data_IF_319085102518
#
_entry.id   IF_319085102518
#
_cell.length_a   1.000
_cell.length_b   1.000
_cell.length_c   1.000
_cell.angle_alpha   90.00
_cell.angle_beta   90.00
_cell.angle_gamma   90.00
#
_symmetry.space_group_name_H-M   'P 1'
#
loop_
_entity.id
_entity.type
_entity.pdbx_description
1 polymer ?
#
# COMPACT_ATOMS: atom_id res chain seq x y z
N UNK A 1 20.24 11.90 0.41
CA UNK A 1 21.22 13.09 -1.12
C UNK A 1 20.81 12.86 -2.65
N UNK A 2 20.02 13.86 -2.94
CA UNK A 2 20.01 13.73 -4.44
C UNK A 2 20.70 14.22 -5.11
N UNK A 3 21.37 13.41 -5.35
CA UNK A 3 22.48 13.02 -6.89
C UNK A 3 21.72 13.97 -8.23
N UNK A 4 22.23 15.14 -8.29
CA UNK A 4 22.02 16.32 -9.38
C UNK A 4 22.82 15.36 -11.09
N UNK A 5 22.05 14.84 -11.19
CA UNK A 5 22.71 14.02 -12.66
C UNK A 5 22.10 14.97 -13.94
N UNK A 6 23.24 15.33 -14.38
CA UNK A 6 23.49 15.63 -15.24
C UNK A 6 23.58 15.11 -16.82
N UNK A 7 22.88 15.45 -17.94
CA UNK A 7 22.45 14.16 -18.61
C UNK A 7 22.85 15.37 -20.04
N UNK A 8 23.41 14.70 -20.54
CA UNK A 8 23.50 15.80 -22.40
C UNK A 8 22.01 15.16 -23.02
N UNK A 9 21.37 15.96 -24.13
CA UNK A 9 20.66 15.25 -24.94
C UNK A 9 20.55 14.31 -25.32
N UNK A 10 21.61 13.75 -26.18
CA UNK A 10 21.83 12.51 -26.85
C UNK A 10 21.67 11.21 -26.01
N UNK A 11 22.24 11.51 -24.54
CA UNK A 11 21.75 10.41 -23.50
C UNK A 11 20.73 10.62 -22.95
N UNK A 12 19.96 11.45 -22.72
CA UNK A 12 18.31 11.63 -21.95
C UNK A 12 17.74 10.78 -23.72
N UNK A 13 17.72 11.43 -24.88
CA UNK A 13 16.95 10.55 -25.64
C UNK A 13 17.09 9.12 -25.63
N UNK A 14 18.59 8.15 -25.90
CA UNK A 14 19.20 6.96 -25.42
C UNK A 14 18.50 6.57 -24.24
N UNK A 15 18.34 6.54 -22.99
CA UNK A 15 17.55 6.34 -22.17
C UNK A 15 15.91 6.38 -22.08
N UNK A 16 15.49 7.41 -23.31
CA UNK A 16 14.05 7.53 -23.38
C UNK A 16 13.89 6.19 -24.75
N UNK A 17 14.49 5.93 -25.55
CA UNK A 17 14.72 4.85 -26.28
C UNK A 17 13.92 3.39 -25.47
N UNK A 18 15.59 3.46 -24.48
CA UNK A 18 15.25 2.33 -24.01
C UNK A 18 14.30 1.96 -22.82
N UNK A 19 13.59 3.27 -22.49
CA UNK A 19 12.34 3.07 -21.73
C UNK A 19 11.28 2.63 -22.63
N UNK A 20 11.05 3.20 -23.86
CA UNK A 20 9.82 2.78 -25.19
C UNK A 20 10.15 1.66 -25.20
N UNK A 21 11.38 0.59 -25.00
CA UNK A 21 10.87 -0.97 -25.16
C UNK A 21 10.35 -1.54 -24.43
N UNK A 22 10.33 -0.79 -23.13
CA UNK A 22 9.64 -1.85 -21.97
C UNK A 22 8.15 -1.38 -22.03
N UNK A 23 8.12 0.01 -22.25
CA UNK A 23 6.81 0.77 -22.48
C UNK A 23 5.69 -0.11 -22.59
N UNK A 24 5.33 -0.61 -24.07
CA UNK A 24 4.50 -1.39 -24.27
C UNK A 24 3.84 -2.97 -23.78
N UNK A 25 4.45 -3.10 -22.93
CA UNK A 25 4.67 -4.03 -22.33
C UNK A 25 3.52 -3.51 -20.79
N UNK A 26 4.41 -2.54 -20.36
CA UNK A 26 3.73 -1.72 -18.87
C UNK A 26 2.26 -1.68 -19.14
N UNK A 27 2.16 -0.98 -20.47
CA UNK A 27 1.03 -0.02 -20.53
C UNK A 27 -0.40 -1.51 -20.85
N UNK A 28 0.22 -2.48 -21.61
CA UNK A 28 -0.29 -3.93 -21.37
C UNK A 28 -0.95 -4.23 -19.94
N UNK A 29 0.19 -4.44 -19.27
CA UNK A 29 -0.23 -4.77 -18.15
C UNK A 29 -1.01 -3.92 -17.13
N UNK A 30 -0.89 -2.91 -17.42
CA UNK A 30 -1.93 -1.44 -16.38
C UNK A 30 -3.32 -1.92 -17.02
N UNK A 31 -2.99 -1.99 -18.52
CA UNK A 31 -4.67 -2.25 -18.70
C UNK A 31 -5.20 -3.65 -18.13
N UNK A 32 -4.33 -4.50 -18.80
CA UNK A 32 -4.84 -5.98 -18.17
C UNK A 32 -4.86 -6.65 -16.60
N UNK A 33 -4.41 -5.78 -15.35
CA UNK A 33 -4.97 -5.50 -14.41
C UNK A 33 -5.92 -4.82 -13.77
N UNK A 34 -6.39 -3.64 -14.79
CA UNK A 34 -7.62 -2.77 -14.82
C UNK A 34 -8.96 -3.45 -15.08
N UNK A 35 -8.13 -4.74 -15.98
CA UNK A 35 -9.56 -5.08 -17.05
C UNK A 35 -10.04 -6.52 -15.54
N UNK A 36 -8.49 -6.93 -15.05
CA UNK A 36 -8.67 -8.15 -14.25
C UNK A 36 -9.50 -7.73 -12.65
N UNK A 37 -9.74 -6.68 -12.40
CA UNK A 37 -10.65 -6.10 -10.92
C UNK A 37 -12.07 -5.77 -11.79
N UNK A 38 -12.08 -5.14 -12.94
CA UNK A 38 -13.56 -5.45 -13.75
C UNK A 38 -13.82 -6.70 -13.36
N UNK A 39 -13.23 -7.52 -14.51
CA UNK A 39 -13.91 -9.15 -14.92
C UNK A 39 -14.07 -9.77 -13.68
N UNK A 40 -13.44 -9.15 -12.17
CA UNK A 40 -13.99 -9.92 -10.51
C UNK A 40 -14.89 -9.49 -10.42
N UNK A 41 -15.44 -8.12 -10.27
CA UNK A 41 -16.35 -7.13 -10.05
C UNK A 41 -17.84 -8.00 -10.55
N UNK A 42 -17.67 -7.77 -11.80
CA UNK A 42 -18.68 -7.72 -12.72
C UNK A 42 -19.16 -10.06 -12.27
N UNK A 43 -18.47 -10.24 -12.25
CA UNK A 43 -18.70 -11.79 -12.00
C UNK A 43 -17.88 -12.21 -10.60
N UNK A 44 -18.22 -11.34 -9.31
CA UNK A 44 -17.55 -11.86 -7.79
C UNK A 44 -18.27 -13.26 -7.40
N UNK A 45 -17.60 -14.42 -7.08
CA UNK A 45 -18.53 -14.94 -6.77
C UNK A 45 -19.16 -15.01 -4.62
N UNK A 46 -20.24 -15.58 -4.56
CA UNK A 46 -21.26 -15.43 -3.05
C UNK A 46 -19.73 -15.26 -2.35
N UNK A 47 -19.45 -16.05 -1.67
CA UNK A 47 -18.44 -16.70 -1.04
C UNK A 47 -17.07 -15.50 -0.72
N UNK A 48 -17.05 -15.07 -1.98
CA UNK A 48 -15.40 -14.07 -1.84
C UNK A 48 -15.87 -12.54 -1.75
N UNK A 49 -14.91 -11.64 -1.56
CA UNK A 49 -14.59 -10.61 -0.94
C UNK A 49 -13.63 -9.58 -2.26
N UNK A 50 -13.69 -8.36 -2.13
CA UNK A 50 -13.31 -7.88 -2.73
C UNK A 50 -12.51 -6.36 -2.08
N UNK A 51 -11.52 -6.15 -1.95
CA UNK A 51 -11.19 -4.81 -1.28
C UNK A 51 -9.49 -4.19 -2.41
N UNK A 52 -9.70 -2.73 -2.49
CA UNK A 52 -9.06 -2.02 -3.17
C UNK A 52 -8.60 -1.23 -2.40
N UNK A 53 -6.96 -1.34 -1.98
CA UNK A 53 -6.31 -0.87 -0.54
C UNK A 53 -5.51 0.70 -0.96
N UNK A 54 -5.46 1.42 -0.65
CA UNK A 54 -4.31 2.75 -0.52
C UNK A 54 -4.04 3.35 0.67
N UNK A 55 -3.04 3.56 1.03
CA UNK A 55 -2.53 4.67 2.03
C UNK A 55 -2.54 6.03 1.83
N UNK A 56 -4.08 6.64 1.70
CA UNK A 56 -3.66 8.58 1.26
C UNK A 56 -2.84 8.84 1.85
N UNK A 57 -2.37 9.90 1.71
CA UNK A 57 -1.33 11.09 2.01
C UNK A 57 -1.99 11.36 4.21
N UNK A 58 -1.23 11.76 4.09
CA UNK A 58 -1.22 11.72 5.84
C UNK A 58 -2.53 12.72 5.80
N UNK A 59 -3.41 13.32 6.99
CA UNK A 59 -3.67 14.26 7.20
C UNK A 59 -3.05 15.30 7.83
N UNK A 60 -2.70 16.64 7.59
CA UNK A 60 -2.25 17.77 8.42
C UNK A 60 -3.00 18.21 9.08
N UNK A 61 -2.84 18.27 10.10
CA UNK A 61 -3.54 18.79 11.34
C UNK A 61 -3.22 20.56 11.12
N UNK A 62 -4.24 21.64 11.41
CA UNK A 62 -3.90 22.92 11.61
C UNK A 62 -5.03 23.38 12.08
N UNK A 63 -4.34 24.50 12.07
CA UNK A 63 -5.25 25.74 12.81
C UNK A 63 -5.93 26.82 12.47
N UNK A 64 -7.29 27.15 12.85
CA UNK A 64 -7.45 28.26 11.72
C UNK A 64 -7.13 29.62 12.00
N UNK A 65 -5.95 29.69 13.39
CA UNK A 65 -5.52 30.76 13.50
C UNK A 65 -3.78 30.42 13.96
N UNK A 66 -2.91 29.52 12.85
CA UNK A 66 -1.86 29.82 13.14
C UNK A 66 -1.10 30.49 13.59
N UNK A 67 -0.36 30.22 14.62
CA UNK A 67 0.77 31.47 15.45
C UNK A 67 2.01 30.44 14.28
N UNK A 68 2.93 31.64 14.01
CA UNK A 68 4.07 31.24 13.97
C UNK A 68 5.36 29.62 13.96
N UNK A 69 4.92 29.79 14.95
CA UNK A 69 5.42 28.84 15.32
C UNK A 69 4.85 26.92 15.55
N UNK A 70 3.43 26.98 15.22
CA UNK A 70 2.87 26.14 14.78
C UNK A 70 2.49 25.65 13.38
N UNK A 71 3.87 26.30 12.88
CA UNK A 71 4.29 25.93 11.28
C UNK A 71 4.90 24.89 10.95
N UNK A 72 5.81 24.40 12.13
CA UNK A 72 6.73 23.71 12.01
C UNK A 72 6.95 22.67 12.68
N UNK A 73 5.35 22.29 12.99
CA UNK A 73 5.53 20.83 13.99
C UNK A 73 3.85 20.65 13.59
N UNK A 74 3.71 20.13 12.73
CA UNK A 74 1.83 20.03 12.44
C UNK A 74 1.76 18.46 12.29
N UNK A 75 1.23 18.00 13.58
CA UNK A 75 0.60 16.83 13.72
C UNK A 75 0.07 16.24 12.35
N UNK A 76 0.93 14.91 11.68
CA UNK A 76 0.43 14.14 10.69
C UNK A 76 -0.30 12.97 11.15
N UNK A 77 -1.76 12.70 10.32
CA UNK A 77 -2.34 11.65 11.17
C UNK A 77 -2.44 10.81 9.85
N UNK A 78 -1.80 9.57 9.87
CA UNK A 78 -2.36 8.05 9.13
C UNK A 78 -3.46 8.11 8.63
N UNK A 79 -3.79 7.86 7.08
CA UNK A 79 -5.42 7.61 6.56
C UNK A 79 -4.93 6.20 5.60
N UNK A 80 -5.60 5.15 5.83
CA UNK A 80 -5.54 3.89 5.14
C UNK A 80 -7.22 3.96 4.69
N UNK A 81 -7.64 3.89 3.32
CA UNK A 81 -8.44 3.60 2.24
C UNK A 81 -8.71 2.52 2.18
N UNK A 82 -9.65 1.88 2.00
CA UNK A 82 -10.13 0.63 1.49
C UNK A 82 -11.57 0.56 0.80
N UNK A 83 -11.67 0.65 -0.25
CA UNK A 83 -13.00 0.15 -0.63
C UNK A 83 -13.11 -1.00 -0.97
N UNK A 84 -14.11 -1.57 -0.58
CA UNK A 84 -14.89 -2.72 -0.30
C UNK A 84 -15.99 -3.02 -0.86
N UNK A 85 -15.93 -4.26 -1.88
CA UNK A 85 -16.53 -4.81 -2.14
C UNK A 85 -17.10 -6.40 -1.86
N UNK A 86 -18.61 -6.45 -2.22
CA UNK A 86 -19.44 -7.64 -1.31
C UNK A 86 -20.66 -7.98 -1.76
N UNK A 87 -21.42 -9.18 -1.44
CA UNK A 87 -22.59 -9.32 -1.92
C UNK A 87 -23.05 -8.13 -0.94
N UNK A 88 -24.41 -8.21 -0.89
CA UNK A 88 -25.72 -7.63 -0.29
C UNK A 88 -26.10 -8.92 0.91
N UNK A 89 -26.39 -8.64 1.61
CA UNK A 89 -27.13 -9.19 3.07
C UNK A 89 -28.17 -8.61 2.84
N UNK A 90 -29.67 -9.40 3.24
CA UNK A 90 -30.77 -9.08 3.57
C UNK A 90 -30.96 -8.12 4.69
N UNK A 91 -30.22 -8.60 6.28
CA UNK A 91 -30.36 -7.60 7.31
C UNK A 91 -29.55 -6.40 7.37
N UNK A 92 -28.44 -6.43 6.73
CA UNK A 92 -27.71 -5.37 6.78
C UNK A 92 -27.82 -4.42 5.93
N UNK A 93 -28.87 -4.76 4.27
CA UNK A 93 -28.52 -3.86 3.00
C UNK A 93 -30.19 -3.97 2.59
N UNK A 94 -30.67 -4.65 3.00
CA UNK A 94 -32.25 -4.63 2.87
C UNK A 94 -32.58 -5.56 1.22
N UNK A 95 -31.95 -6.69 0.86
CA UNK A 95 -31.46 -7.05 0.08
C UNK A 95 -30.89 -8.32 -0.13
N UNK A 96 -31.25 -9.32 -0.64
CA UNK A 96 -30.27 -10.53 -0.46
C UNK A 96 -29.71 -10.58 -1.66
N UNK A 97 -28.16 -10.96 -1.78
CA UNK A 97 -28.03 -11.30 -3.12
C UNK A 97 -27.82 -12.91 -3.33
N UNK A 98 -28.21 -13.14 -4.60
CA UNK A 98 -27.82 -14.59 -4.91
C UNK A 98 -27.18 -14.82 -5.89
N UNK A 99 -26.76 -16.47 -6.86
CA UNK A 99 -26.01 -16.74 -7.66
C UNK A 99 -27.08 -16.07 -9.06
N UNK A 100 -28.23 -16.07 -9.12
CA UNK A 100 -28.97 -15.47 -10.19
C UNK A 100 -29.06 -13.94 -10.12
N UNK A 101 -29.01 -13.75 -9.01
CA UNK A 101 -29.24 -11.67 -8.99
C UNK A 101 -28.27 -11.56 -8.07
N UNK A 102 -27.16 -11.32 -8.74
CA UNK A 102 -25.96 -10.71 -7.77
C UNK A 102 -26.17 -9.23 -7.55
N UNK A 103 -26.01 -9.10 -6.07
CA UNK A 103 -26.08 -7.04 -5.87
C UNK A 103 -24.42 -7.06 -5.28
N UNK A 104 -23.87 -6.26 -5.90
CA UNK A 104 -22.81 -6.03 -5.34
C UNK A 104 -22.61 -4.42 -4.76
N UNK A 105 -22.31 -4.95 -3.09
CA UNK A 105 -22.76 -3.41 -1.96
C UNK A 105 -21.24 -3.22 -2.01
N UNK A 106 -20.95 -1.52 -2.97
CA UNK A 106 -19.74 -0.99 -2.21
C UNK A 106 -19.62 -0.30 -1.31
N UNK A 107 -18.55 -0.13 0.00
CA UNK A 107 -18.16 0.48 1.07
C UNK A 107 -17.21 1.36 1.10
N UNK A 108 -17.00 2.33 2.16
CA UNK A 108 -15.67 2.66 2.24
C UNK A 108 -14.99 2.70 3.48
N UNK A 109 -14.17 1.51 3.87
CA UNK A 109 -13.29 1.62 4.89
C UNK A 109 -12.44 2.27 5.29
N UNK A 110 -12.51 3.03 6.11
CA UNK A 110 -10.79 3.69 6.83
C UNK A 110 -10.38 3.74 7.80
N UNK A 111 -9.31 3.40 8.25
CA UNK A 111 -8.68 3.22 8.99
C UNK A 111 -7.96 4.63 9.44
N UNK A 112 -8.13 5.12 10.85
CA UNK A 112 -7.63 6.48 10.98
C UNK A 112 -6.52 5.94 11.97
N UNK A 113 -4.81 6.80 12.02
CA UNK A 113 -4.22 6.34 12.64
C UNK A 113 -3.33 7.47 13.30
N UNK A 114 -2.28 7.76 14.97
CA UNK A 114 -1.30 8.34 14.56
C UNK A 114 -0.39 7.75 14.21
N UNK A 115 -0.14 6.22 13.94
CA UNK A 115 0.72 6.33 13.60
C UNK A 115 1.42 6.40 11.86
N UNK A 116 2.67 6.76 11.91
CA UNK A 116 3.28 7.01 10.47
C UNK A 116 3.84 6.53 9.68
N UNK A 117 4.24 4.80 10.37
CA UNK A 117 5.25 4.10 10.22
C UNK A 117 4.67 3.34 8.97
N UNK A 118 3.11 2.93 8.34
CA UNK A 118 2.82 2.56 7.38
C UNK A 118 3.41 0.95 6.92
N UNK A 119 4.19 0.33 7.98
CA UNK A 119 4.66 -1.11 7.33
C UNK A 119 3.82 -2.07 7.58
N UNK A 120 4.46 -3.72 7.55
CA UNK A 120 3.73 -4.94 7.55
C UNK A 120 2.41 -4.54 9.12
N UNK A 121 2.83 -4.08 9.49
CA UNK A 121 1.99 -4.32 10.86
C UNK A 121 0.50 -2.91 10.61
N UNK A 122 1.31 -2.30 10.58
CA UNK A 122 -0.64 -1.27 10.46
C UNK A 122 -1.29 -2.42 9.16
N UNK A 123 -0.14 -2.61 7.69
CA UNK A 123 -0.94 -3.14 6.50
C UNK A 123 -2.39 -4.74 7.35
N UNK A 124 -1.09 -5.29 8.49
CA UNK A 124 -1.96 -6.86 9.04
C UNK A 124 -3.62 -5.87 9.67
N UNK A 125 -3.12 -5.09 10.72
CA UNK A 125 -4.28 -4.35 11.51
C UNK A 125 -5.12 -3.79 10.72
N UNK A 126 -4.90 -3.17 9.45
CA UNK A 126 -6.05 -2.89 8.55
C UNK A 126 -6.53 -3.93 8.11
N UNK A 127 -5.93 -5.18 7.79
CA UNK A 127 -6.81 -6.75 7.12
C UNK A 127 -7.23 -7.55 8.01
N UNK A 128 -7.18 -6.82 9.86
CA UNK A 128 -7.78 -7.64 10.97
C UNK A 128 -9.18 -6.77 10.97
N UNK A 129 -9.02 -5.57 11.12
CA UNK A 129 -10.22 -4.34 11.14
C UNK A 129 -11.38 -4.60 9.86
N UNK A 130 -11.06 -5.33 8.47
CA UNK A 130 -12.00 -5.70 8.04
C UNK A 130 -12.17 -6.83 8.23
N UNK A 131 -11.51 -7.97 8.32
CA UNK A 131 -11.81 -9.33 8.97
C UNK A 131 -12.80 -9.22 10.05
N UNK A 132 -12.82 -8.21 10.94
CA UNK A 132 -13.66 -7.92 12.44
C UNK A 132 -15.14 -7.50 11.60
N UNK A 133 -15.02 -6.36 10.62
CA UNK A 133 -16.00 -5.80 10.29
C UNK A 133 -17.00 -6.70 10.06
N UNK A 134 -16.22 -7.57 8.41
CA UNK A 134 -17.23 -8.56 7.85
C UNK A 134 -17.60 -9.48 8.99
N UNK A 135 -17.20 -9.71 9.83
CA UNK A 135 -17.75 -10.76 10.75
C UNK A 135 -19.07 -9.91 11.58
N UNK A 136 -18.49 -9.03 12.24
CA UNK A 136 -19.89 -8.00 12.69
C UNK A 136 -21.17 -7.97 11.86
N UNK A 137 -21.05 -7.56 10.74
CA UNK A 137 -22.40 -7.62 9.88
C UNK A 137 -22.75 -9.38 9.21
N UNK A 138 -21.91 -10.04 10.01
CA UNK A 138 -22.62 -11.34 9.84
C UNK A 138 -22.00 -11.76 8.10
N UNK A 139 -20.82 -11.30 7.70
CA UNK A 139 -20.52 -11.73 6.14
C UNK A 139 -18.96 -11.99 6.19
N UNK A 140 -19.19 -13.79 6.14
CA UNK A 140 -18.04 -14.61 6.05
C UNK A 140 -17.61 -15.02 4.92
N UNK A 141 -16.85 -14.58 4.29
CA UNK A 141 -16.48 -15.21 2.81
C UNK A 141 -15.45 -15.81 3.05
N UNK A 142 -15.32 -16.79 2.23
CA UNK A 142 -13.96 -17.69 2.36
C UNK A 142 -12.85 -17.17 1.59
N UNK A 143 -13.14 -16.55 0.22
CA UNK A 143 -11.74 -16.07 -0.40
C UNK A 143 -11.72 -14.17 -0.31
N UNK A 144 -10.79 -13.95 0.31
CA UNK A 144 -10.65 -12.38 0.22
C UNK A 144 -9.56 -12.04 -1.03
N UNK A 145 -9.85 -11.20 -2.20
CA UNK A 145 -9.05 -10.25 -3.14
C UNK A 145 -8.57 -8.96 -2.62
N UNK A 146 -7.34 -8.46 -2.69
CA UNK A 146 -6.89 -7.82 -2.68
C UNK A 146 -6.48 -7.00 -3.96
N UNK A 147 -6.54 -5.66 -3.85
CA UNK A 147 -5.81 -4.89 -5.10
C UNK A 147 -5.18 -3.48 -4.67
N UNK A 148 -4.04 -3.29 -5.14
CA UNK A 148 -3.38 -2.21 -4.33
C UNK A 148 -2.30 -1.49 -5.47
N UNK A 149 -1.85 -0.33 -5.48
CA UNK A 149 -0.76 0.09 -5.92
C UNK A 149 0.62 -0.23 -6.19
N UNK A 150 0.83 -1.63 -5.33
CA UNK A 150 2.04 -1.95 -5.50
C UNK A 150 3.14 -1.59 -4.58
N UNK A 151 3.04 -0.61 -3.51
CA UNK A 151 4.10 0.13 -3.22
C UNK A 151 5.07 -0.59 -2.14
N UNK A 152 6.25 -0.40 -2.54
CA UNK A 152 7.48 -1.23 -1.68
C UNK A 152 7.61 -1.27 -0.40
N UNK A 153 7.36 0.22 0.19
CA UNK A 153 7.34 0.35 1.95
C UNK A 153 6.01 -0.05 2.43
N UNK A 154 4.88 -0.56 1.56
CA UNK A 154 3.69 -0.95 2.07
C UNK A 154 3.27 -2.14 1.51
N UNK A 155 2.08 -2.72 1.16
CA UNK A 155 1.56 -3.82 0.60
C UNK A 155 2.83 -5.09 -0.24
N UNK A 156 4.10 -3.75 -0.89
CA UNK A 156 4.27 -5.14 -1.80
C UNK A 156 5.91 -5.26 -1.69
N UNK A 157 5.60 -4.96 -0.14
CA UNK A 157 7.19 -5.32 0.07
C UNK A 157 7.13 -7.00 1.21
N UNK A 158 8.69 -7.24 1.04
CA UNK A 158 8.94 -8.43 1.57
C UNK A 158 8.76 -9.07 2.81
N UNK A 159 8.44 -8.16 4.01
CA UNK A 159 7.59 -7.77 4.98
C UNK A 159 6.47 -8.66 4.98
N UNK A 160 5.44 -7.76 4.14
CA UNK A 160 4.11 -7.88 3.85
C UNK A 160 3.74 -9.26 3.53
N UNK A 161 4.48 -9.96 2.74
CA UNK A 161 4.53 -11.27 2.22
C UNK A 161 4.87 -11.75 2.79
N UNK A 162 5.68 -11.72 3.88
CA UNK A 162 6.31 -13.00 4.93
C UNK A 162 5.21 -12.66 6.10
N UNK A 163 4.55 -12.01 6.45
CA UNK A 163 3.45 -11.49 7.28
C UNK A 163 1.96 -12.20 6.49
N UNK A 164 1.98 -12.30 5.47
CA UNK A 164 0.29 -12.94 4.71
C UNK A 164 0.84 -14.40 4.84
N UNK A 165 2.26 -14.79 4.76
CA UNK A 165 2.30 -16.78 4.43
C UNK A 165 1.98 -16.63 5.92
N UNK A 166 2.09 -16.16 6.98
CA UNK A 166 1.80 -16.36 8.29
C UNK A 166 0.67 -16.34 8.99
N UNK A 167 0.18 -15.02 8.72
CA UNK A 167 -0.88 -14.49 9.74
C UNK A 167 -2.09 -14.66 9.12
N UNK A 168 -2.23 -15.30 7.71
CA UNK A 168 -3.55 -15.25 7.40
C UNK A 168 -4.61 -16.00 7.51
N UNK A 169 -4.24 -17.16 8.12
CA UNK A 169 -5.23 -17.91 8.63
C UNK A 169 -5.81 -17.23 9.81
N UNK A 170 -5.39 -16.09 10.54
CA UNK A 170 -5.84 -15.24 11.71
C UNK A 170 -7.32 -14.73 11.06
N UNK A 171 -7.11 -13.92 10.44
CA UNK A 171 -8.21 -13.51 9.14
C UNK A 171 -9.81 -13.56 9.26
N UNK A 172 -9.69 -15.39 8.96
CA UNK A 172 -10.76 -16.24 9.22
C UNK A 172 -11.07 -16.32 7.39
N UNK A 173 -10.38 -16.46 6.83
CA UNK A 173 -10.05 -16.76 5.57
C UNK A 173 -9.61 -17.84 4.82
N UNK A 174 -10.19 -18.66 3.82
CA UNK A 174 -9.89 -19.92 3.34
C UNK A 174 -8.31 -19.70 2.63
N UNK A 175 -8.35 -18.73 1.83
CA UNK A 175 -7.55 -18.08 1.20
C UNK A 175 -7.60 -16.67 0.75
N UNK A 176 -6.47 -15.79 0.61
CA UNK A 176 -6.05 -14.49 0.42
C UNK A 176 -5.13 -14.39 -0.85
N UNK A 177 -6.17 -13.29 -2.03
CA UNK A 177 -5.52 -12.93 -3.02
C UNK A 177 -5.32 -11.96 -3.90
N UNK A 178 -4.37 -11.52 -3.07
CA UNK A 178 -3.15 -9.74 -3.20
C UNK A 178 -2.89 -10.05 -4.73
N UNK A 179 -3.39 -8.82 -5.57
CA UNK A 179 -3.18 -8.18 -6.43
C UNK A 179 -2.73 -7.24 -6.71
N UNK A 180 -1.69 -6.47 -7.55
CA UNK A 180 -0.68 -5.27 -7.79
C UNK A 180 -1.16 -4.59 -9.11
N UNK A 181 -1.88 -3.06 -8.99
CA UNK A 181 -1.63 -3.04 -10.22
C UNK A 181 -0.48 -2.48 -10.88
N UNK A 182 -0.07 -1.94 -12.21
CA UNK A 182 0.81 -1.66 -12.67
C UNK A 182 1.37 -0.21 -11.60
N UNK A 183 2.53 0.20 -11.63
CA UNK A 183 3.60 1.25 -11.33
C UNK A 183 2.93 2.36 -12.10
N UNK A 184 2.30 3.29 -11.08
CA UNK A 184 1.61 4.84 -11.12
C UNK A 184 0.23 4.50 -12.04
N UNK A 185 -0.41 2.93 -12.31
CA UNK A 185 -1.44 3.02 -12.65
C UNK A 185 -2.79 2.28 -12.06
N UNK A 186 -2.44 3.08 -10.57
CA UNK A 186 -3.13 2.47 -9.43
C UNK A 186 -4.17 3.84 -8.94
N UNK A 187 -4.84 4.56 -9.85
CA UNK A 187 -5.58 5.65 -9.45
C UNK A 187 -6.78 5.20 -9.69
N UNK A 188 -7.47 5.55 -8.40
CA UNK A 188 -9.00 4.84 -8.81
C UNK A 188 -9.93 5.80 -7.49
N UNK A 189 -11.05 4.97 -6.97
CA UNK A 189 -12.14 5.99 -6.59
C UNK A 189 -11.60 5.70 -4.79
N UNK A 190 -10.25 5.33 -4.27
CA UNK A 190 -10.13 5.23 -2.97
C UNK A 190 -9.20 6.49 -3.34
N UNK A 191 -8.66 7.13 -4.09
CA UNK A 191 -7.86 8.50 -3.98
C UNK A 191 -8.52 9.25 -3.88
N UNK A 192 -9.92 9.58 -4.29
CA UNK A 192 -11.01 10.16 -4.48
C UNK A 192 -11.67 10.35 -3.11
N UNK A 193 -11.91 9.11 -2.35
CA UNK A 193 -12.48 8.66 -0.88
C UNK A 193 -11.51 9.08 -0.10
N UNK A 194 -10.10 9.34 -0.37
CA UNK A 194 -9.20 9.77 1.43
C UNK A 194 -8.82 11.50 0.96
N UNK A 195 -9.04 11.48 -0.18
CA UNK A 195 -9.27 12.99 -1.09
C UNK A 195 -10.31 13.57 -0.40
N UNK A 196 -11.54 13.40 -0.39
CA UNK A 196 -12.98 13.76 0.42
C UNK A 196 -12.67 14.03 1.68
N UNK A 197 -12.73 12.75 2.42
CA UNK A 197 -12.51 12.96 3.61
C UNK A 197 -11.84 14.44 4.39
N UNK A 198 -9.90 14.25 3.56
CA UNK A 198 -9.25 15.62 3.99
C UNK A 198 -10.11 16.75 3.92
N UNK A 199 -10.56 16.64 2.49
CA UNK A 199 -11.36 18.34 2.16
C UNK A 199 -12.49 18.62 2.89
N UNK A 200 -13.39 17.87 3.07
CA UNK A 200 -13.84 17.90 4.18
C UNK A 200 -13.64 18.63 5.64
N UNK A 201 -12.83 17.99 5.85
CA UNK A 201 -12.03 18.45 7.35
C UNK A 201 -11.52 19.50 7.41
N UNK A 202 -10.42 20.05 6.16
CA UNK A 202 -9.68 21.20 6.26
C UNK A 202 -11.23 22.40 5.86
N UNK A 203 -12.42 21.96 5.39
CA UNK A 203 -13.42 23.07 5.49
C UNK A 203 -13.91 23.56 6.47
N UNK A 204 -13.58 22.51 7.25
CA UNK A 204 -14.51 22.45 8.64
C UNK A 204 -13.91 23.07 9.56
N UNK A 205 -12.35 22.80 9.42
CA UNK A 205 -11.64 23.81 10.69
C UNK A 205 -11.32 25.24 9.84
N UNK A 206 -11.29 25.61 8.60
CA UNK A 206 -11.09 27.13 7.63
C UNK A 206 -12.79 27.50 8.19
N UNK A 207 -13.81 27.04 8.23
CA UNK A 207 -15.03 27.62 8.36
C UNK A 207 -15.29 28.10 10.38
N UNK A 208 -14.47 27.38 10.99
CA UNK A 208 -14.26 27.48 12.62
C UNK A 208 -15.53 26.53 13.39
N UNK A 209 -15.76 26.09 12.38
CA UNK A 209 -16.80 24.62 12.65
C UNK A 209 -16.18 23.27 13.56
N UNK A 210 -15.14 23.09 13.24
CA UNK A 210 -14.42 21.99 14.21
C UNK A 210 -12.57 22.24 14.43
N UNK A 211 -12.09 21.88 15.49
CA UNK A 211 -10.70 22.02 15.25
C UNK A 211 -10.25 20.73 15.24
N UNK A 212 -9.46 20.34 14.70
CA UNK A 212 -8.87 18.78 14.67
C UNK A 212 -7.27 18.98 14.50
N UNK A 213 -7.06 17.99 15.68
CA UNK A 213 -5.35 18.52 16.19
C UNK A 213 -4.76 17.10 16.29
N UNK A 214 -5.31 15.95 15.93
CA UNK A 214 -4.89 14.94 15.91
C UNK A 214 -5.97 13.93 15.29
N UNK A 215 -5.49 12.61 15.58
CA UNK A 215 -6.11 11.52 14.31
C UNK A 215 -7.73 10.97 15.30
N UNK A 216 -7.52 11.44 16.71
CA UNK A 216 -8.54 10.85 17.48
C UNK A 216 -10.22 12.00 16.89
N UNK A 217 -9.52 13.68 16.76
CA UNK A 217 -10.39 14.55 16.61
C UNK A 217 -10.92 14.45 15.00
N UNK A 218 -9.64 13.98 14.49
CA UNK A 218 -10.53 13.36 13.10
C UNK A 218 -11.13 12.66 12.75
N UNK A 219 -10.90 11.58 13.53
CA UNK A 219 -11.98 10.20 13.47
C UNK A 219 -13.59 10.73 13.97
N UNK A 220 -13.68 11.50 15.33
CA UNK A 220 -14.94 11.66 15.78
C UNK A 220 -15.23 12.61 14.42
N UNK A 221 -14.66 13.53 14.10
CA UNK A 221 -15.10 14.65 12.76
C UNK A 221 -15.93 13.53 11.46
N UNK A 222 -14.87 12.72 11.27
CA UNK A 222 -15.47 11.63 10.49
C UNK A 222 -17.00 11.06 10.90
N UNK A 223 -16.77 10.38 11.59
CA UNK A 223 -18.25 9.75 12.23
C UNK A 223 -19.39 10.33 12.46
N UNK A 224 -19.19 11.57 13.15
CA UNK A 224 -20.19 12.35 13.60
C UNK A 224 -21.10 13.46 12.17
N UNK A 225 -20.17 13.33 11.00
CA UNK A 225 -20.37 13.96 9.83
C UNK A 225 -20.53 13.42 8.59
N UNK A 226 -19.83 12.27 8.25
CA UNK A 226 -19.36 11.54 7.27
C UNK A 226 -19.42 10.12 6.71
N UNK A 227 -20.38 9.88 7.98
CA UNK A 227 -20.74 8.03 7.63
C UNK A 227 -21.79 7.99 6.63
N UNK A 228 -22.73 8.65 6.00
CA UNK A 228 -23.11 8.50 4.93
C UNK A 228 -22.98 9.33 3.88
N UNK A 229 -22.64 8.44 2.61
CA UNK A 229 -22.29 8.32 1.53
C UNK A 229 -23.22 9.84 1.19
N UNK A 230 -22.68 10.78 0.34
CA UNK A 230 -23.78 11.55 -0.59
C UNK A 230 -24.04 11.30 -1.90
N UNK A 231 -22.76 10.11 -2.23
CA UNK A 231 -23.16 9.57 -4.09
C UNK A 231 -23.93 8.52 -3.84
N UNK A 232 -24.16 7.78 -4.77
CA UNK A 232 -25.31 6.54 -5.28
C UNK A 232 -24.45 5.64 -5.08
N UNK A 233 -23.10 5.50 -5.72
CA UNK A 233 -22.19 4.35 -5.82
C UNK A 233 -21.71 3.66 -4.35
N UNK A 234 -21.64 4.38 -3.53
CA UNK A 234 -21.42 4.17 -2.19
C UNK A 234 -22.55 3.81 -1.07
N UNK A 235 -22.68 2.65 -0.68
CA UNK A 235 -23.47 2.23 0.32
C UNK A 235 -23.58 2.95 1.73
N UNK A 236 -22.26 3.04 2.47
CA UNK A 236 -21.61 3.18 3.89
C UNK A 236 -20.32 3.96 3.82
N UNK A 237 -20.26 4.68 4.82
CA UNK A 237 -18.37 5.02 5.24
C UNK A 237 -18.52 4.11 6.61
N UNK A 238 -17.35 3.13 6.62
CA UNK A 238 -16.99 2.97 8.06
C UNK A 238 -15.87 3.72 8.70
N UNK A 239 -15.88 4.13 9.71
CA UNK A 239 -14.46 4.78 10.10
C UNK A 239 -14.07 3.68 11.43
N UNK A 240 -12.51 3.44 11.35
CA UNK A 240 -11.84 2.74 12.91
C UNK A 240 -11.23 3.97 13.03
N UNK A 241 -10.86 3.79 14.35
CA UNK A 241 -9.55 4.92 14.81
C UNK A 241 -8.71 3.41 15.64
N UNK A 242 -7.18 3.62 15.54
CA UNK A 242 -6.17 2.98 16.36
C UNK A 242 -5.42 4.11 16.55
N UNK A 243 -4.65 4.19 18.01
CA UNK A 243 -4.07 5.02 18.47
C UNK A 243 -2.50 4.69 18.55
N UNK A 244 -2.37 3.09 18.59
CA UNK A 244 -0.87 2.50 18.32
C UNK A 244 -0.98 0.89 17.76
N UNK A 245 -0.19 1.07 16.99
CA UNK A 245 -0.55 -0.51 15.97
C UNK A 245 0.75 -1.46 17.20
N UNK A 246 0.49 -2.65 17.67
CA UNK A 246 1.10 -3.40 18.16
C UNK A 246 2.50 -4.16 17.24
N UNK A 247 3.63 -4.03 18.04
CA UNK A 247 5.00 -4.69 17.04
C UNK A 247 5.40 -4.92 17.72
N UNK A 248 4.74 -6.40 19.01
CA UNK A 248 5.33 -6.88 20.31
C UNK A 248 6.25 -8.10 19.51
N UNK A 249 5.83 -8.54 18.02
CA UNK A 249 6.70 -9.80 17.16
C UNK A 249 7.57 -9.55 15.95
N UNK A 250 8.79 -9.09 16.26
CA UNK A 250 9.67 -8.48 14.85
C UNK A 250 9.76 -9.74 13.93
N UNK A 251 8.71 -9.54 12.86
CA UNK A 251 9.17 -10.60 11.86
C UNK A 251 9.70 -9.62 10.86
N UNK A 252 10.88 -9.87 10.70
CA UNK A 252 11.71 -9.63 9.32
C UNK A 252 12.32 -10.88 8.38
N UNK A 253 11.68 -10.71 7.14
CA UNK A 253 12.02 -11.77 6.14
C UNK A 253 13.00 -11.51 5.03
N UNK A 254 13.73 -12.36 5.04
CA UNK A 254 14.45 -11.79 3.62
C UNK A 254 13.77 -11.26 2.36
N UNK A 255 14.72 -10.96 1.40
CA UNK A 255 14.72 -10.24 0.14
C UNK A 255 13.82 -11.34 -1.07
N UNK A 256 12.83 -11.00 -1.69
CA UNK A 256 12.53 -11.61 -2.20
C UNK A 256 13.12 -11.51 -3.90
N UNK A 257 13.51 -12.32 -5.00
CA UNK A 257 14.24 -11.61 -6.20
C UNK A 257 12.66 -11.37 -6.74
N UNK A 258 13.20 -10.66 -7.66
CA UNK A 258 12.01 -10.23 -8.75
C UNK A 258 10.65 -9.53 -8.40
N UNK A 259 10.85 -9.02 -6.98
CA UNK A 259 9.16 -8.81 -6.21
C UNK A 259 8.22 -7.89 -7.07
N UNK A 260 9.18 -7.12 -7.62
CA UNK A 260 8.74 -6.05 -8.73
C UNK A 260 7.68 -6.52 -9.50
N UNK A 261 8.50 -7.83 -10.64
CA UNK A 261 7.73 -8.05 -11.61
C UNK A 261 6.16 -8.81 -11.19
N UNK A 262 6.17 -9.33 -9.79
CA UNK A 262 5.02 -10.18 -9.13
C UNK A 262 3.84 -9.40 -9.22
N UNK A 263 2.72 -9.61 -9.74
CA UNK A 263 1.76 -8.84 -9.81
C UNK A 263 0.07 -9.43 -9.08
N UNK A 264 0.73 -10.82 -8.36
CA UNK A 264 -0.54 -11.95 -8.24
C UNK A 264 0.10 -12.35 -7.20
N UNK A 265 -0.13 -12.55 -6.00
CA UNK A 265 0.37 -13.14 -4.40
C UNK A 265 -1.32 -14.33 -4.14
N UNK A 266 -0.65 -15.38 -3.79
CA UNK A 266 -1.53 -16.29 -3.64
C UNK A 266 -1.54 -17.10 -2.49
N UNK A 267 -2.38 -17.15 -1.04
CA UNK A 267 -1.63 -17.61 0.03
C UNK A 267 -2.11 -19.34 0.04
N UNK A 268 -0.92 -20.04 0.49
CA UNK A 268 -1.07 -21.62 0.26
C UNK A 268 -1.64 -22.36 1.99
N UNK A 269 -2.06 -23.59 2.09
CA UNK A 269 -2.28 -24.22 3.56
C UNK A 269 -0.77 -24.44 4.52
N UNK A 270 0.31 -24.16 3.14
CA UNK A 270 1.75 -24.67 3.57
C UNK A 270 2.62 -23.49 4.08
N UNK A 271 1.81 -22.54 4.86
CA UNK A 271 2.67 -21.34 4.89
C UNK A 271 3.93 -20.56 3.36
N UNK A 272 3.48 -21.18 1.95
CA UNK A 272 3.80 -20.76 0.70
C UNK A 272 3.29 -19.72 0.39
N UNK A 273 3.75 -19.15 -0.51
CA UNK A 273 2.77 -18.18 -1.68
C UNK A 273 3.46 -18.57 -2.84
N UNK A 274 2.31 -18.40 -3.73
CA UNK A 274 2.10 -18.85 -4.83
C UNK A 274 2.14 -17.60 -5.91
N UNK A 275 2.97 -17.07 -6.22
CA UNK A 275 3.31 -15.71 -6.88
C UNK A 275 3.61 -16.07 -8.24
N UNK A 276 2.42 -14.81 -9.06
CA UNK A 276 2.73 -15.14 -10.63
C UNK A 276 2.65 -13.80 -11.02
N UNK A 277 3.39 -13.21 -12.38
CA UNK A 277 3.57 -11.94 -12.73
C UNK A 277 2.64 -11.31 -13.55
N UNK A 278 1.33 -11.84 -13.84
CA UNK A 278 0.32 -11.18 -13.96
C UNK A 278 -1.39 -11.79 -13.44
N UNK A 279 -2.33 -11.28 -12.35
CA UNK A 279 -3.43 -12.25 -12.35
C UNK A 279 -4.46 -12.27 -13.77
N UNK A 280 -5.14 -13.22 -13.13
CA UNK A 280 -6.42 -13.34 -14.38
C UNK A 280 -7.95 -13.89 -13.48
N UNK A 281 -8.64 -13.07 -14.20
CA UNK A 281 -10.12 -13.38 -13.69
C UNK A 281 -11.10 -13.30 -14.65
N UNK A 282 -10.56 -13.37 -15.97
CA UNK A 282 -11.53 -13.65 -17.11
C UNK A 282 -12.13 -14.53 -17.73
N UNK A 283 -12.32 -15.67 -16.55
CA UNK A 283 -13.13 -17.60 -16.45
C UNK A 283 -13.21 -17.67 -15.29
N UNK A 284 -14.07 -18.56 -14.97
CA UNK A 284 -14.76 -18.90 -13.68
C UNK A 284 -13.28 -19.94 -13.37
N UNK A 285 -12.79 -20.27 -14.11
CA UNK A 285 -12.01 -21.80 -13.67
C UNK A 285 -10.29 -20.73 -12.76
N UNK A 286 -9.89 -19.36 -13.50
CA UNK A 286 -9.15 -18.48 -13.09
C UNK A 286 -9.84 -17.88 -11.45
N UNK A 287 -11.45 -17.65 -11.64
CA UNK A 287 -11.76 -17.06 -10.61
C UNK A 287 -11.73 -18.05 -9.32
N UNK A 288 -11.97 -19.55 -9.74
CA UNK A 288 -11.70 -20.38 -8.82
C UNK A 288 -10.27 -21.15 -8.50
N UNK A 289 -9.97 -20.39 -8.84
CA UNK A 289 -7.70 -20.18 -8.62
C UNK A 289 -7.45 -22.01 -9.61
N UNK A 290 -7.91 -22.42 -10.61
CA UNK A 290 -7.54 -23.64 -11.28
C UNK A 290 -6.99 -22.68 -12.78
N UNK A 291 -5.93 -22.57 -11.96
CA UNK A 291 -4.87 -21.90 -13.39
C UNK A 291 -4.54 -22.20 -14.73
N UNK A 292 -4.47 -23.25 -13.90
CA UNK A 292 -3.74 -24.82 -15.32
C UNK A 292 -4.78 -24.89 -16.39
N UNK A 293 -6.01 -24.27 -16.50
CA UNK A 293 -6.83 -24.20 -17.77
C UNK A 293 -7.51 -22.60 -18.20
N UNK A 294 -6.55 -21.72 -17.47
CA UNK A 294 -6.73 -20.30 -17.90
C UNK A 294 -6.02 -20.45 -19.63
N UNK A 295 -7.09 -20.12 -20.67
CA UNK A 295 -6.90 -19.74 -21.26
C UNK A 295 -5.96 -18.68 -21.81
N UNK A 296 -5.74 -18.09 -20.61
CA UNK A 296 -4.98 -16.58 -20.89
C UNK A 296 -3.62 -16.87 -20.31
N UNK A 297 -3.10 -18.27 -20.19
CA UNK A 297 -2.51 -18.53 -19.45
C UNK A 297 -0.89 -18.18 -19.64
N UNK A 298 -0.69 -17.65 -21.24
CA UNK A 298 0.31 -17.37 -21.68
C UNK A 298 0.90 -15.90 -21.21
N UNK A 299 0.00 -14.88 -20.86
CA UNK A 299 -0.32 -13.63 -20.63
C UNK A 299 0.10 -13.38 -18.61
N UNK A 300 -0.30 -14.55 -17.89
CA UNK A 300 -0.07 -14.68 -16.93
C UNK A 300 1.66 -14.45 -16.50
N UNK A 301 2.06 -14.95 -17.49
CA UNK A 301 3.85 -14.82 -17.37
C UNK A 301 4.37 -16.41 -16.14
N UNK A 302 5.68 -15.89 -15.65
CA UNK A 302 6.29 -17.14 -14.56
C UNK A 302 4.86 -16.78 -13.13
N UNK A 303 4.94 -18.10 -13.19
CA UNK A 303 4.27 -18.83 -11.92
C UNK A 303 4.71 -19.77 -11.12
N UNK A 304 4.93 -19.33 -9.74
CA UNK A 304 5.49 -20.14 -9.09
C UNK A 304 5.65 -20.47 -7.63
N UNK A 305 5.79 -21.00 -6.41
CA UNK A 305 6.09 -20.95 -5.76
C UNK A 305 7.29 -20.08 -4.82
N UNK A 306 6.85 -19.15 -4.12
CA UNK A 306 8.28 -18.46 -3.49
C UNK A 306 8.48 -18.94 -1.77
N UNK A 307 9.61 -19.33 -1.41
CA UNK A 307 9.85 -19.62 -0.51
C UNK A 307 9.94 -18.57 0.56
N UNK A 308 9.32 -18.11 1.41
CA UNK A 308 9.22 -17.06 2.59
C UNK A 308 10.45 -17.31 3.68
N UNK A 309 11.32 -16.69 4.01
CA UNK A 309 12.46 -17.61 4.73
C UNK A 309 12.46 -15.92 5.83
N UNK A 310 12.81 -16.28 7.09
CA UNK A 310 12.84 -15.41 8.21
C UNK A 310 13.96 -14.96 8.22
N UNK A 311 14.60 -13.52 8.87
CA UNK A 311 15.87 -13.46 9.21
C UNK A 311 16.01 -13.88 10.66
N UNK A 312 17.53 -14.63 10.68
CA UNK A 312 17.36 -15.09 12.41
C UNK A 312 18.12 -13.87 12.93
N UNK A 313 17.59 -13.83 14.06
CA UNK A 313 18.15 -12.55 15.06
C UNK A 313 19.78 -12.93 15.22
N UNK A 314 20.63 -12.46 14.92
CA UNK A 314 21.78 -12.92 15.45
C UNK A 314 22.19 -12.20 16.89
N UNK A 315 21.95 -12.57 17.81
CA UNK A 315 21.91 -12.13 19.22
C UNK A 315 23.87 -11.53 18.94
N UNK A 316 23.50 -10.09 18.50
CA UNK A 316 24.58 -8.82 18.87
C UNK A 316 24.79 -7.88 17.18
N UNK A 317 23.28 -7.11 17.54
CA UNK A 317 23.48 -6.05 17.81
C UNK A 317 22.88 -4.78 19.25
N UNK A 318 23.74 -4.26 19.51
CA UNK A 318 23.22 -3.19 20.11
C UNK A 318 22.47 -2.27 19.30
N UNK A 319 21.51 -1.45 20.09
CA UNK A 319 20.23 -1.20 19.31
C UNK A 319 21.23 0.15 18.75
N UNK A 320 21.36 -0.03 17.23
CA UNK A 320 21.80 1.14 16.47
C UNK A 320 20.43 1.32 15.92
N UNK A 321 20.12 2.62 16.02
CA UNK A 321 18.86 3.46 15.72
C UNK A 321 19.49 3.07 13.76
N UNK A 322 18.80 2.84 13.32
CA UNK A 322 18.60 2.69 11.46
C UNK A 322 18.14 3.98 11.34
N UNK A 323 19.05 5.40 11.46
CA UNK A 323 19.16 6.08 10.53
C UNK A 323 19.66 5.52 9.22
N UNK A 324 19.04 4.82 8.47
CA UNK A 324 19.63 4.49 6.44
C UNK A 324 20.03 6.02 6.05
N UNK A 325 21.42 6.51 6.88
CA UNK A 325 22.29 6.97 6.05
C UNK A 325 23.35 6.25 6.05
N UNK A 326 23.94 5.93 5.02
CA UNK A 326 25.32 5.59 4.54
C UNK A 326 26.58 5.81 5.62
N UNK A 327 27.18 4.90 5.62
CA UNK A 327 28.05 5.79 6.92
C UNK A 327 29.18 6.30 6.31
N UNK A 328 29.29 7.87 6.06
CA UNK A 328 30.27 8.69 5.01
C UNK A 328 31.51 7.45 4.87
N UNK A 329 32.09 7.31 5.96
CA UNK A 329 33.21 6.34 5.74
C UNK A 329 33.28 5.02 4.51
N UNK A 330 31.84 4.73 4.69
CA UNK A 330 31.43 3.67 3.36
C UNK A 330 31.57 4.27 2.02
N UNK A 331 31.28 5.44 2.00
CA UNK A 331 31.27 6.25 1.28
C UNK A 331 32.70 6.65 0.26
N UNK A 332 34.03 6.62 1.05
CA UNK A 332 34.89 7.27 0.89
C UNK A 332 35.90 6.54 -0.09
N UNK A 333 36.62 6.73 -1.04
CA UNK A 333 37.78 5.40 -1.52
C UNK A 333 39.11 6.42 -1.74
N UNK A 334 39.73 5.97 -1.96
CA UNK A 334 41.40 6.90 -2.54
C UNK A 334 40.84 7.49 -4.15
N UNK A 335 41.14 9.06 -3.62
CA UNK A 335 40.82 9.84 -4.88
C UNK A 335 39.47 10.36 -4.87
N UNK A 336 38.45 10.09 -4.11
CA UNK A 336 36.76 10.65 -4.14
C UNK A 336 37.43 12.04 -3.91
N UNK A 337 36.52 13.10 -4.79
CA UNK A 337 36.19 14.03 -4.06
C UNK A 337 35.09 14.35 -3.38
N UNK A 338 35.42 14.90 -2.53
CA UNK A 338 34.35 15.99 -1.63
C UNK A 338 33.99 16.87 -1.65
N UNK A 339 32.79 17.52 -1.54
CA UNK A 339 32.46 18.96 -1.31
C UNK A 339 32.19 19.62 -0.11
N UNK A 340 32.92 20.24 0.83
CA UNK A 340 32.68 20.27 1.95
C UNK A 340 32.31 22.42 2.14
N UNK A 341 31.24 21.98 2.77
CA UNK A 341 30.52 23.77 2.58
C UNK A 341 31.14 24.66 3.20
N UNK A 342 31.55 25.62 2.76
CA UNK A 342 32.42 26.55 3.45
C UNK A 342 31.86 27.52 4.52
N UNK A 343 32.01 27.79 5.29
CA UNK A 343 31.58 28.62 6.36
C UNK A 343 31.99 30.11 6.51
N UNK A 344 32.89 30.35 5.00
CA UNK A 344 32.89 31.91 4.50
C UNK A 344 32.08 32.69 3.51
N UNK A 345 32.12 33.84 3.35
CA UNK A 345 31.05 34.53 2.03
C UNK A 345 31.70 34.69 1.08
N UNK A 346 33.27 34.17 1.00
CA UNK A 346 34.05 33.89 -0.52
C UNK A 346 33.74 32.37 -1.51
N UNK A 347 32.99 31.66 -1.26
CA UNK A 347 32.91 30.30 -1.74
C UNK A 347 31.38 29.35 -1.17
N UNK A 348 30.47 29.43 -2.29
CA UNK A 348 29.77 28.07 -1.29
C UNK A 348 30.03 26.74 -0.77
N UNK A 349 31.46 26.45 -0.99
CA UNK A 349 31.63 25.16 -0.81
C UNK A 349 33.75 24.87 -1.94
N UNK A 350 34.39 24.11 -0.61
CA UNK A 350 35.43 23.79 -0.98
C UNK A 350 35.73 22.25 -1.59
N UNK A 351 36.31 21.97 -2.57
CA UNK A 351 36.42 20.58 -3.00
C UNK A 351 37.91 19.58 -2.80
N UNK A 352 37.70 18.72 -2.07
CA UNK A 352 38.62 18.07 -1.54
C UNK A 352 39.03 17.03 -1.97
N UNK A 353 39.88 15.94 -2.58
CA UNK A 353 40.18 15.67 -2.93
C UNK A 353 41.00 14.06 -2.16
N UNK A 354 40.53 12.88 -1.48
CA UNK A 354 41.14 12.23 -0.65
C UNK A 354 42.25 11.57 -1.37
N UNK A 355 43.52 11.50 -0.36
CA UNK A 355 44.70 10.56 -0.62
C UNK A 355 44.43 9.76 0.14
N UNK A 356 44.75 8.56 -0.28
CA UNK A 356 45.38 7.50 0.62
C UNK A 356 45.92 7.48 1.98
N UNK A 357 46.06 6.74 3.10
CA UNK A 357 47.16 6.40 3.82
C UNK A 357 48.61 6.58 2.71
N UNK A 358 50.14 7.44 2.95
CA UNK A 358 51.17 7.14 2.97
C UNK A 358 51.51 5.46 2.88
N UNK A 359 52.03 5.24 1.55
CA UNK A 359 52.73 3.85 1.86
C UNK A 359 54.37 4.20 2.75
N UNK A 360 54.11 3.93 4.39
CA UNK A 360 55.86 3.65 4.74
C UNK A 360 56.22 2.66 4.52
#
# INVERSE_FOLDING_TARGET
>A
MLVKKSATPFEMFSYFIRILRTFPYQQFSASWQSDQLRSLLDNLPLNHCVTVNDYSESYRCFDKTEIQTGYFQKIEVSLHVTLLYRHAILEVDGIESSVDNPVIIKEEFFVISEDDKRDQYFTHYVQKSVSEYLHEISYNPKVMHEFNDGCATQYKSRHCFGLLATTFSDLGYDSIIRNFFETAHAKGAQDAAGGYIKREADFSVIRGRSSIQNGKDLFNFCNDNLQKPKSTGCKRRIFRYVETIPRNTTQHFKSIAEIRKIHCVRTTNNSELMVTDLSCYTSDQCVSANYELCRNFRFRGNSGPVKIVREQSTKNHAVEENNSGDSLLDLISNGTIIAVVADDDDSDYYLMKTLGEPEI
#
